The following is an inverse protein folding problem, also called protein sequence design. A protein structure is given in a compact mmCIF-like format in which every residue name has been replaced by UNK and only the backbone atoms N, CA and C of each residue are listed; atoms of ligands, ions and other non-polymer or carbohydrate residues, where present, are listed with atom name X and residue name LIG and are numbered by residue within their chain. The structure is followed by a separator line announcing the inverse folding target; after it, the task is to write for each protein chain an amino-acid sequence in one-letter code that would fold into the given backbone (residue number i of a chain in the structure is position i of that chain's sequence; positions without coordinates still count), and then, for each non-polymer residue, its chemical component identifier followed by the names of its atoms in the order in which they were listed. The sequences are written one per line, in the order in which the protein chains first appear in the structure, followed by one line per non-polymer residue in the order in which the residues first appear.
data_IF_650797267274
#
_entry.id   IF_650797267274
#
_cell.length_a   1.000
_cell.length_b   1.000
_cell.length_c   1.000
_cell.angle_alpha   90.00
_cell.angle_beta   90.00
_cell.angle_gamma   90.00
#
_symmetry.space_group_name_H-M   'P 1'
#
loop_
_entity.id
_entity.type
_entity.pdbx_description
1 polymer ?
#
# COMPACT_ATOMS: atom_id res chain seq x y z
N UNK A 1 -5.31 25.62 3.42
CA UNK A 1 -4.76 24.79 3.30
C UNK A 1 -3.56 24.56 4.46
N UNK A 2 -2.58 25.46 4.46
CA UNK A 2 -1.66 25.60 5.19
C UNK A 2 -1.83 25.39 7.16
N UNK A 3 -3.18 25.32 7.74
CA UNK A 3 -3.60 25.50 8.83
C UNK A 3 -4.26 23.73 9.00
N UNK A 4 -4.27 22.96 8.55
CA UNK A 4 -4.03 21.67 8.69
C UNK A 4 -3.39 20.73 9.03
N UNK A 5 -1.80 20.73 8.00
CA UNK A 5 -0.33 20.12 8.90
C UNK A 5 0.08 21.09 9.80
N UNK A 6 -0.24 22.52 9.91
CA UNK A 6 0.15 22.97 11.54
C UNK A 6 -0.26 22.59 12.64
N UNK A 7 -1.76 22.54 12.50
CA UNK A 7 -2.69 21.68 13.72
C UNK A 7 -2.40 20.22 14.09
N UNK A 8 -1.92 19.54 12.65
CA UNK A 8 -1.58 18.20 13.07
C UNK A 8 -0.23 18.49 13.61
N UNK A 9 0.59 18.76 12.94
CA UNK A 9 1.63 19.24 14.12
C UNK A 9 1.79 19.67 15.56
N UNK A 10 1.08 20.49 15.38
CA UNK A 10 0.90 20.87 17.04
C UNK A 10 -0.11 20.05 18.00
N UNK A 11 -1.09 19.25 17.43
CA UNK A 11 -1.27 17.64 17.86
C UNK A 11 -0.26 16.83 18.42
N UNK A 12 0.37 16.15 17.57
CA UNK A 12 1.65 15.57 17.62
C UNK A 12 2.43 16.08 18.85
N UNK A 13 2.48 17.12 19.03
CA UNK A 13 3.77 18.35 19.90
C UNK A 13 2.66 17.66 20.98
N UNK A 14 1.98 18.09 21.15
CA UNK A 14 0.89 17.77 22.41
C UNK A 14 1.03 16.27 23.14
N UNK A 15 0.58 15.43 22.37
CA UNK A 15 0.65 14.20 22.25
C UNK A 15 1.90 13.43 23.29
N UNK A 16 2.99 14.34 22.54
CA UNK A 16 4.71 13.58 22.90
C UNK A 16 5.20 14.22 23.99
N UNK A 17 4.32 15.91 24.69
CA UNK A 17 4.25 16.31 25.91
C UNK A 17 3.59 15.35 27.49
N UNK A 18 2.19 15.44 26.90
CA UNK A 18 1.77 13.97 27.25
C UNK A 18 1.94 13.00 28.17
N UNK A 19 2.59 12.15 26.73
CA UNK A 19 3.07 11.31 26.96
C UNK A 19 4.53 11.02 28.13
N UNK A 20 5.10 12.46 27.97
CA UNK A 20 6.24 12.44 28.93
C UNK A 20 5.94 12.74 30.19
N UNK A 21 4.68 13.43 30.87
CA UNK A 21 4.37 13.26 31.72
C UNK A 21 3.23 12.12 32.37
N UNK A 22 3.18 10.90 31.56
CA UNK A 22 2.55 9.96 31.94
C UNK A 22 3.57 8.95 32.25
N UNK A 23 4.59 9.21 31.14
CA UNK A 23 5.67 7.91 31.74
C UNK A 23 5.97 7.04 33.13
N UNK A 24 6.05 8.05 33.75
CA UNK A 24 6.23 7.29 35.31
C UNK A 24 4.77 7.12 36.13
N UNK A 25 3.62 7.20 35.33
CA UNK A 25 2.34 7.42 36.18
C UNK A 25 1.42 6.22 35.77
N UNK A 26 1.31 5.97 34.40
CA UNK A 26 0.51 4.87 33.65
C UNK A 26 0.70 4.63 32.18
N UNK A 27 1.69 3.26 32.20
CA UNK A 27 2.17 2.74 31.29
C UNK A 27 0.96 2.64 30.23
N UNK A 28 -0.24 2.28 30.28
CA UNK A 28 -1.07 1.88 29.29
C UNK A 28 -1.70 3.57 28.57
N UNK A 29 -2.06 4.42 29.36
CA UNK A 29 -2.13 5.89 28.64
C UNK A 29 -1.01 6.46 27.47
N UNK A 30 0.31 5.91 28.19
CA UNK A 30 1.38 6.29 27.02
C UNK A 30 1.13 5.39 26.42
N UNK A 31 1.14 4.37 26.03
CA UNK A 31 0.69 3.82 24.97
C UNK A 31 -0.51 3.82 23.77
N UNK A 32 -1.09 4.89 24.60
CA UNK A 32 -2.55 5.35 24.41
C UNK A 32 -1.90 6.66 22.97
N UNK A 33 -1.49 7.64 23.86
CA UNK A 33 -0.46 8.38 23.40
C UNK A 33 0.77 8.40 22.42
N UNK A 34 1.38 7.24 22.57
CA UNK A 34 1.78 6.66 21.42
C UNK A 34 1.29 6.52 20.13
N UNK A 35 0.33 5.94 20.43
CA UNK A 35 -1.10 5.28 19.13
C UNK A 35 -1.51 6.44 18.33
N UNK A 36 -1.85 7.79 18.71
CA UNK A 36 -2.75 8.67 18.72
C UNK A 36 -1.42 9.28 18.09
N UNK A 37 -0.07 9.64 18.26
CA UNK A 37 1.27 10.18 17.91
C UNK A 37 1.35 9.66 16.69
N UNK A 38 1.33 8.03 16.46
CA UNK A 38 1.60 7.52 15.19
C UNK A 38 0.25 7.67 14.41
N UNK A 39 -0.83 7.74 14.70
CA UNK A 39 -1.99 7.85 13.64
C UNK A 39 -1.88 9.49 13.01
N UNK A 40 -1.61 10.60 13.73
CA UNK A 40 -1.26 12.05 13.29
C UNK A 40 -0.17 11.88 12.33
N UNK A 41 1.33 11.33 12.81
CA UNK A 41 1.99 11.43 11.55
C UNK A 41 1.90 10.57 10.55
N UNK A 42 0.82 9.96 10.21
CA UNK A 42 0.65 9.35 8.93
C UNK A 42 -0.49 10.11 8.31
N UNK A 43 -1.34 11.08 8.95
CA UNK A 43 -2.15 11.85 8.30
C UNK A 43 -1.42 13.13 7.84
N UNK A 44 -0.57 13.04 8.66
CA UNK A 44 0.38 14.73 8.46
C UNK A 44 1.40 13.90 6.91
N UNK A 45 1.43 12.97 7.09
CA UNK A 45 2.20 12.44 5.71
C UNK A 45 1.60 12.47 4.77
N UNK A 46 0.31 11.90 4.54
CA UNK A 46 -1.06 11.99 4.02
C UNK A 46 -0.93 13.07 3.27
N UNK A 47 -1.05 14.08 3.76
CA UNK A 47 -2.16 15.07 3.20
C UNK A 47 -0.21 15.78 2.62
N UNK A 48 0.66 15.73 3.14
CA UNK A 48 1.80 16.67 2.45
C UNK A 48 2.16 15.41 1.38
N UNK A 49 1.61 14.31 0.93
CA UNK A 49 1.65 13.63 0.00
C UNK A 49 0.88 14.24 -1.14
N UNK A 50 -0.89 14.37 -1.10
CA UNK A 50 -1.14 15.12 -1.75
C UNK A 50 -1.12 16.19 -1.93
N UNK A 51 -0.07 17.27 -1.32
CA UNK A 51 0.28 18.87 -1.76
C UNK A 51 1.20 18.80 -2.65
N UNK A 52 2.06 17.62 -2.51
CA UNK A 52 3.26 17.37 -3.22
C UNK A 52 2.86 16.97 -4.93
N UNK A 53 1.73 16.04 -4.78
CA UNK A 53 0.88 15.59 -6.32
C UNK A 53 0.39 17.06 -6.59
N UNK A 54 -0.58 17.78 -5.87
CA UNK A 54 -0.97 18.79 -6.81
C UNK A 54 -0.28 20.15 -7.00
N UNK A 55 0.59 20.15 -6.64
CA UNK A 55 1.81 20.86 -7.17
C UNK A 55 3.32 20.95 -8.23
N UNK A 56 3.21 19.36 -8.51
CA UNK A 56 3.57 18.70 -9.81
C UNK A 56 2.86 18.72 -11.08
N UNK A 57 3.18 20.11 -11.96
CA UNK A 57 2.87 20.00 -13.27
C UNK A 57 3.21 18.92 -14.02
N UNK A 58 2.06 17.96 -14.19
CA UNK A 58 2.65 16.64 -14.61
C UNK A 58 2.87 16.81 -16.60
N UNK A 59 4.55 16.25 -16.67
CA UNK A 59 4.41 16.32 -17.79
C UNK A 59 3.79 14.57 -18.28
N UNK A 60 3.61 14.90 -20.02
CA UNK A 60 2.70 14.07 -20.08
C UNK A 60 3.69 12.83 -20.28
N UNK A 61 4.31 12.28 -19.38
CA UNK A 61 4.99 10.70 -19.88
C UNK A 61 4.16 9.70 -19.90
N UNK A 62 3.92 9.00 -20.78
CA UNK A 62 3.64 7.67 -20.31
C UNK A 62 4.00 6.84 -19.28
N UNK A 63 4.29 6.90 -18.30
CA UNK A 63 4.63 6.18 -17.50
C UNK A 63 4.31 4.71 -17.10
N UNK A 64 5.17 3.69 -17.79
CA UNK A 64 5.03 2.62 -18.03
C UNK A 64 5.09 2.08 -16.33
N UNK A 65 4.04 1.43 -16.58
CA UNK A 65 3.53 0.75 -15.24
C UNK A 65 5.00 -0.15 -14.83
N UNK A 66 5.18 -1.03 -16.26
CA UNK A 66 6.24 -2.12 -15.82
C UNK A 66 7.37 -1.84 -15.34
N UNK A 67 7.80 -0.86 -15.69
CA UNK A 67 9.37 -0.12 -15.73
C UNK A 67 8.99 0.49 -14.37
N UNK A 68 8.26 1.18 -13.69
CA UNK A 68 8.48 1.39 -12.25
C UNK A 68 8.51 0.09 -11.63
N UNK A 69 7.29 -1.14 -11.83
CA UNK A 69 7.55 -2.34 -11.12
C UNK A 69 8.82 -2.74 -10.95
N UNK A 70 9.78 -2.73 -12.42
CA UNK A 70 10.95 -3.52 -12.20
C UNK A 70 11.53 -3.12 -11.40
N UNK A 71 11.92 -1.57 -11.35
CA UNK A 71 12.48 -0.94 -10.42
C UNK A 71 12.32 -1.25 -9.10
N UNK A 72 11.05 -1.51 -8.52
CA UNK A 72 10.72 -1.65 -7.30
C UNK A 72 11.30 -3.29 -6.83
N UNK A 73 11.50 -4.39 -7.89
CA UNK A 73 11.88 -5.60 -8.01
C UNK A 73 13.52 -5.82 -7.45
N UNK A 74 13.63 -4.97 -8.45
CA UNK A 74 15.91 -4.39 -7.89
C UNK A 74 15.76 -4.41 -6.85
N UNK A 75 14.59 -3.00 -6.51
CA UNK A 75 14.99 -2.39 -5.00
C UNK A 75 14.85 -3.59 -3.77
N UNK A 76 13.84 -4.17 -3.70
CA UNK A 76 13.20 -5.34 -2.89
C UNK A 76 13.97 -6.40 -3.01
N UNK A 77 14.65 -6.98 -4.08
CA UNK A 77 16.03 -7.73 -4.02
C UNK A 77 17.32 -7.21 -3.47
N UNK A 78 17.42 -6.21 -3.96
CA UNK A 78 18.83 -5.67 -2.98
C UNK A 78 18.72 -5.55 -1.31
N UNK A 79 17.65 -4.95 -1.13
CA UNK A 79 17.10 -4.98 0.38
C UNK A 79 16.69 -5.92 1.50
N UNK A 80 15.74 -6.57 0.65
CA UNK A 80 15.13 -7.84 1.61
C UNK A 80 15.49 -8.85 0.87
N UNK A 81 16.16 -9.15 -0.11
CA UNK A 81 16.85 -10.48 -0.46
C UNK A 81 15.58 -11.14 -1.19
N UNK A 82 14.24 -10.53 -1.46
CA UNK A 82 13.39 -11.23 -2.31
C UNK A 82 13.39 -11.59 -3.97
N UNK A 83 12.83 -12.53 -4.42
CA UNK A 83 12.96 -13.00 -5.89
C UNK A 83 11.54 -12.53 -6.20
N UNK A 84 11.54 -11.66 -7.40
CA UNK A 84 9.92 -11.57 -8.02
C UNK A 84 10.72 -11.84 -9.38
N UNK A 85 9.57 -12.63 -9.71
CA UNK A 85 9.30 -12.99 -11.21
C UNK A 85 8.01 -11.95 -11.92
N UNK A 86 8.44 -11.38 -13.01
CA UNK A 86 7.40 -10.64 -13.53
C UNK A 86 7.06 -10.75 -14.62
N UNK A 87 6.03 -11.60 -14.94
CA UNK A 87 5.27 -11.67 -16.50
C UNK A 87 4.48 -10.38 -16.65
N UNK A 88 4.59 -10.02 -17.63
CA UNK A 88 3.88 -8.96 -18.60
C UNK A 88 3.55 -8.95 -19.90
N UNK A 89 2.49 -8.65 -20.48
CA UNK A 89 2.17 -9.00 -21.82
C UNK A 89 1.50 -7.87 -22.19
N UNK A 90 1.85 -7.18 -23.40
CA UNK A 90 1.49 -5.71 -24.32
C UNK A 90 1.59 -5.03 -23.68
N UNK A 91 1.32 -3.82 -24.07
CA UNK A 91 0.83 -2.47 -23.50
C UNK A 91 -0.29 -1.88 -22.63
N UNK A 92 -0.01 -1.22 -21.48
CA UNK A 92 -1.23 -0.61 -20.76
C UNK A 92 -1.12 0.53 -20.83
N UNK A 93 -2.12 1.44 -21.10
CA UNK A 93 -2.87 3.12 -21.16
C UNK A 93 -2.85 3.15 -19.53
N UNK A 94 -2.01 3.78 -19.14
CA UNK A 94 -2.83 4.38 -17.63
C UNK A 94 -2.23 5.81 -17.71
N UNK A 95 -3.03 6.17 -16.60
CA UNK A 95 -3.40 7.56 -16.23
C UNK A 95 -2.10 7.44 -15.19
N UNK A 96 -0.86 8.82 -14.71
CA UNK A 96 -0.53 8.77 -13.71
C UNK A 96 -1.35 8.12 -12.58
N UNK A 97 -2.11 8.90 -12.31
CA UNK A 97 -2.98 7.96 -11.10
C UNK A 97 -3.07 6.85 -10.75
N UNK A 98 -3.24 5.76 -11.74
CA UNK A 98 -3.59 4.67 -11.91
C UNK A 98 -2.33 3.81 -11.84
N UNK A 99 -0.82 4.48 -12.43
CA UNK A 99 0.51 4.05 -12.17
C UNK A 99 0.62 4.39 -10.45
N UNK A 100 0.12 5.47 -10.44
CA UNK A 100 0.60 5.63 -8.69
C UNK A 100 0.06 4.94 -8.05
N UNK A 101 -1.50 4.30 -7.87
CA UNK A 101 -2.22 3.36 -6.87
C UNK A 101 -1.52 2.23 -6.91
N UNK A 102 -1.37 1.73 -8.48
CA UNK A 102 -1.48 0.24 -8.66
C UNK A 102 0.54 -0.13 -8.56
N UNK A 103 1.27 0.98 -8.43
CA UNK A 103 3.14 1.00 -7.61
C UNK A 103 3.02 1.13 -6.14
N UNK A 104 1.88 1.05 -5.52
CA UNK A 104 1.39 1.49 -3.90
C UNK A 104 1.20 0.17 -3.35
N UNK A 105 0.01 -0.52 -4.41
CA UNK A 105 -0.24 -1.49 -3.91
C UNK A 105 0.32 -3.05 -3.84
N UNK A 106 1.69 -2.50 -5.06
CA UNK A 106 2.37 -3.57 -5.74
C UNK A 106 3.64 -3.12 -4.27
N UNK A 107 3.82 -2.90 -4.16
CA UNK A 107 4.91 -2.21 -2.70
C UNK A 107 4.54 -2.48 -1.41
N UNK A 108 3.30 -1.99 -0.88
CA UNK A 108 2.78 -3.03 0.06
C UNK A 108 2.25 -4.34 0.02
N UNK A 109 2.40 -5.35 -1.20
CA UNK A 109 2.06 -6.37 -0.90
C UNK A 109 3.55 -7.42 -1.18
N UNK A 110 4.23 -6.78 -1.77
CA UNK A 110 5.64 -7.01 -1.35
C UNK A 110 6.18 -7.15 -0.44
N UNK A 111 5.78 -6.11 0.48
CA UNK A 111 6.08 -5.86 2.12
C UNK A 111 5.49 -6.82 2.99
N UNK A 112 4.44 -6.98 2.67
CA UNK A 112 3.65 -7.96 3.24
C UNK A 112 4.17 -9.61 3.20
N UNK A 113 4.79 -10.01 1.74
CA UNK A 113 5.44 -11.14 1.43
C UNK A 113 6.97 -10.92 2.53
N UNK A 114 7.10 -9.86 2.83
CA UNK A 114 8.75 -10.16 3.20
C UNK A 114 8.29 -10.44 4.71
N UNK A 115 7.31 -9.62 4.97
CA UNK A 115 7.35 -9.39 6.36
C UNK A 115 6.15 -10.70 6.88
N UNK A 116 5.25 -11.32 6.30
CA UNK A 116 4.83 -12.23 6.56
C UNK A 116 4.44 -13.89 6.11
N UNK A 117 4.99 -13.52 4.63
CA UNK A 117 5.29 -15.00 3.71
C UNK A 117 5.71 -15.54 4.27
N UNK A 118 6.78 -15.82 4.96
CA UNK A 118 7.96 -16.59 5.44
C UNK A 118 8.49 -17.90 3.78
N UNK A 119 8.17 -16.70 2.82
CA UNK A 119 8.48 -17.10 1.66
C UNK A 119 9.66 -15.86 1.30
N UNK A 120 10.88 -16.18 0.26
CA UNK A 120 11.67 -15.39 -0.68
C UNK A 120 11.31 -14.90 -2.21
N UNK A 121 9.78 -15.77 -2.32
CA UNK A 121 9.41 -15.81 -3.37
C UNK A 121 8.05 -15.10 -4.36
N UNK A 122 8.30 -14.10 -4.77
CA UNK A 122 6.86 -13.56 -4.99
C UNK A 122 7.12 -13.81 -6.62
N UNK A 123 5.80 -13.47 -7.61
CA UNK A 123 4.87 -13.66 -8.72
C UNK A 123 4.32 -12.59 -9.01
N UNK A 124 4.43 -11.35 -9.58
CA UNK A 124 3.44 -10.50 -9.97
C UNK A 124 3.25 -10.76 -12.01
N UNK A 125 2.13 -10.94 -12.39
CA UNK A 125 1.92 -10.82 -13.77
C UNK A 125 0.91 -9.50 -14.04
N UNK A 126 1.04 -8.79 -15.30
CA UNK A 126 0.41 -7.85 -15.25
C UNK A 126 -0.64 -8.20 -16.61
N UNK A 127 -1.47 -8.65 -16.80
CA UNK A 127 -2.41 -8.81 -18.24
C UNK A 127 -3.01 -7.18 -18.52
N UNK A 128 -2.48 -7.17 -19.86
CA UNK A 128 -2.98 -5.69 -20.63
C UNK A 128 -3.31 -6.06 -22.11
N UNK A 129 -3.21 -7.11 -22.50
CA UNK A 129 -3.65 -7.07 -24.09
C UNK A 129 -5.07 -7.39 -24.72
N UNK A 130 -5.80 -7.37 -23.68
CA UNK A 130 -7.15 -7.06 -23.50
C UNK A 130 -8.24 -6.83 -22.48
N UNK A 131 -8.99 -5.72 -22.29
CA UNK A 131 -9.89 -5.20 -21.08
C UNK A 131 -10.51 -6.44 -20.61
N UNK A 132 -11.05 -6.78 -19.76
CA UNK A 132 -10.38 -5.52 -18.66
C UNK A 132 -9.08 -6.17 -17.83
N UNK A 133 -8.19 -4.70 -17.80
CA UNK A 133 -6.51 -5.06 -17.47
C UNK A 133 -6.74 -5.71 -15.87
N UNK A 134 -5.58 -6.70 -15.75
CA UNK A 134 -5.24 -6.91 -14.32
C UNK A 134 -3.65 -6.99 -14.07
N UNK A 135 -3.69 -6.34 -12.56
CA UNK A 135 -2.46 -7.00 -11.98
C UNK A 135 -2.89 -7.65 -11.17
N UNK A 136 -1.57 -8.96 -10.72
CA UNK A 136 -1.40 -10.21 -9.90
C UNK A 136 -0.65 -10.02 -8.94
N UNK A 137 -0.30 -10.20 -7.92
CA UNK A 137 0.52 -10.34 -6.82
C UNK A 137 0.52 -11.74 -6.18
N UNK A 138 1.43 -12.99 -6.23
CA UNK A 138 1.39 -13.75 -6.04
C UNK A 138 2.31 -14.32 -5.05
N UNK A 139 2.11 -15.04 -3.92
CA UNK A 139 3.15 -15.97 -2.93
C UNK A 139 2.83 -17.26 -3.11
N UNK A 140 3.60 -17.65 -2.97
CA UNK A 140 3.89 -19.19 -2.07
C UNK A 140 3.72 -19.54 -0.52
N UNK A 141 3.43 -18.63 0.42
CA UNK A 141 3.91 -18.75 1.60
C UNK A 141 2.77 -19.14 2.44
N UNK A 142 3.35 -18.66 4.24
CA UNK A 142 2.02 -19.23 5.15
C UNK A 142 1.01 -18.84 4.95
N UNK A 143 0.13 -17.82 4.45
CA UNK A 143 -0.88 -17.44 3.66
C UNK A 143 -1.65 -16.58 5.21
N UNK A 144 -2.57 -16.67 4.74
CA UNK A 144 -3.72 -16.39 6.03
C UNK A 144 -4.97 -16.65 5.89
N UNK A 145 -6.06 -16.84 7.26
CA UNK A 145 -7.33 -16.68 6.71
C UNK A 145 -8.22 -14.78 6.67
N UNK A 146 -8.46 -15.19 5.99
CA UNK A 146 -9.51 -13.73 5.43
C UNK A 146 -10.67 -13.84 6.38
N UNK A 147 -10.45 -13.31 7.47
CA UNK A 147 -11.65 -13.25 8.71
C UNK A 147 -11.86 -11.55 8.06
N UNK A 148 -13.70 -11.30 8.26
CA UNK A 148 -13.94 -10.12 7.90
C UNK A 148 -13.96 -8.83 9.08
N UNK A 149 -13.23 -9.50 10.23
CA UNK A 149 -12.64 -8.74 11.16
C UNK A 149 -11.78 -7.36 10.77
N UNK A 150 -11.97 -6.79 10.25
CA UNK A 150 -11.24 -5.18 9.72
C UNK A 150 -10.13 -4.56 10.82
N UNK A 151 -10.58 -4.56 12.15
CA UNK A 151 -10.65 -4.16 13.52
C UNK A 151 -8.81 -4.51 13.45
N UNK A 152 -8.38 -5.72 13.41
CA UNK A 152 -6.96 -5.89 13.52
C UNK A 152 -5.95 -4.94 12.93
N UNK A 153 -4.48 -4.78 13.33
CA UNK A 153 -3.88 -3.70 13.03
C UNK A 153 -3.05 -3.96 12.04
N UNK A 154 -3.25 -5.56 11.52
CA UNK A 154 -2.33 -6.27 10.38
C UNK A 154 -3.07 -6.27 9.07
N UNK A 155 -4.26 -5.56 8.85
CA UNK A 155 -5.21 -5.74 8.13
C UNK A 155 -5.19 -3.99 7.15
N UNK A 156 -4.33 -2.99 8.21
CA UNK A 156 -4.38 -1.61 7.47
C UNK A 156 -3.61 -1.54 6.10
N UNK A 157 -2.46 -2.40 5.82
CA UNK A 157 -2.63 -2.46 4.73
C UNK A 157 -3.70 -3.10 3.29
N UNK A 158 -3.91 -3.86 3.61
CA UNK A 158 -4.93 -4.80 2.92
C UNK A 158 -6.17 -3.63 2.65
N UNK A 159 -6.62 -3.04 3.79
CA UNK A 159 -7.20 -1.45 3.35
C UNK A 159 -6.88 -0.55 2.66
N UNK A 160 -5.81 -0.44 2.85
CA UNK A 160 -4.77 0.71 2.43
C UNK A 160 -5.09 0.64 0.32
N UNK A 161 -4.69 -1.05 0.46
CA UNK A 161 -4.68 -1.43 -0.98
C UNK A 161 -6.12 -1.67 -1.72
N UNK A 162 -6.94 -1.30 -0.66
CA UNK A 162 -8.58 -1.51 -1.15
C UNK A 162 -9.04 -0.45 -1.45
N UNK A 163 -8.61 0.60 -0.80
CA UNK A 163 -8.99 1.95 -1.03
C UNK A 163 -8.08 3.08 -2.07
N UNK A 164 -7.30 2.28 -2.28
CA UNK A 164 -6.42 2.96 -3.66
C UNK A 164 -6.91 2.12 -5.56
N UNK A 165 -7.55 1.28 -4.83
CA UNK A 165 -8.03 -0.13 -6.23
C UNK A 165 -9.09 1.20 -6.20
N UNK A 166 -9.83 1.39 -5.25
CA UNK A 166 -11.37 2.02 -5.48
C UNK A 166 -10.71 3.49 -5.79
N UNK A 167 -9.93 4.03 -5.73
CA UNK A 167 -9.32 5.26 -5.98
C UNK A 167 -9.38 5.63 -7.53
N UNK A 168 -9.35 4.74 -8.29
CA UNK A 168 -8.85 4.34 -9.63
C UNK A 168 -9.89 3.63 -10.48
N UNK A 169 -11.20 3.71 -9.70
CA UNK A 169 -11.98 2.71 -10.46
C UNK A 169 -11.95 0.96 -10.38
N UNK A 170 -11.15 0.71 -9.73
CA UNK A 170 -10.69 -0.91 -9.86
C UNK A 170 -11.17 -1.78 -8.65
N UNK A 171 -11.26 -2.73 -8.85
CA UNK A 171 -11.43 -3.68 -8.06
C UNK A 171 -10.46 -4.73 -7.51
N UNK A 172 -10.37 -4.78 -6.17
CA UNK A 172 -9.29 -5.70 -5.48
C UNK A 172 -9.62 -6.88 -4.92
N UNK A 173 -9.07 -7.73 -5.52
CA UNK A 173 -9.85 -8.89 -4.53
C UNK A 173 -8.54 -9.61 -3.57
N UNK A 174 -8.64 -10.26 -2.69
CA UNK A 174 -7.82 -11.31 -1.96
C UNK A 174 -7.99 -12.66 -1.26
N UNK A 175 -7.27 -13.45 -1.66
CA UNK A 175 -7.46 -15.17 -1.57
C UNK A 175 -6.14 -15.34 -1.17
N UNK A 176 -6.41 -15.71 0.09
CA UNK A 176 -4.99 -16.34 1.39
C UNK A 176 -5.63 -17.57 1.90
N UNK A 177 -5.28 -18.69 2.35
CA UNK A 177 -5.48 -19.72 3.34
C UNK A 177 -4.38 -20.05 3.68
N UNK A 178 -4.37 -20.14 4.76
CA UNK A 178 -3.26 -21.07 5.72
C UNK A 178 -2.44 -22.32 4.76
N UNK A 179 -1.68 -22.19 4.75
CA UNK A 179 -0.22 -22.65 4.32
C UNK A 179 -0.36 -22.92 2.89
N UNK A 180 -0.77 -21.96 2.14
CA UNK A 180 -1.53 -22.06 0.36
C UNK A 180 -1.04 -20.94 -0.37
N UNK A 181 -0.55 -19.89 0.80
CA UNK A 181 0.05 -18.53 0.24
C UNK A 181 -0.98 -17.33 -0.42
N UNK A 182 -0.26 -16.54 -0.33
CA UNK A 182 -1.49 -15.24 -0.72
C UNK A 182 -1.61 -14.95 -2.38
N UNK A 183 -2.69 -14.75 -3.06
CA UNK A 183 -3.16 -13.89 -4.61
C UNK A 183 -3.75 -12.38 -4.15
N UNK A 184 -3.13 -11.29 -4.35
CA UNK A 184 -3.98 -10.37 -4.43
C UNK A 184 -4.20 -10.02 -6.18
N UNK A 185 -5.45 -10.20 -6.25
CA UNK A 185 -5.57 -9.43 -8.09
C UNK A 185 -6.23 -7.97 -7.91
N UNK A 186 -5.70 -7.59 -8.76
CA UNK A 186 -6.48 -6.07 -8.85
C UNK A 186 -6.46 -5.49 -10.34
N UNK A 187 -8.02 -5.61 -10.66
CA UNK A 187 -8.73 -5.73 -12.00
C UNK A 187 -9.62 -4.70 -12.31
N UNK A 188 -9.54 -4.36 -13.51
CA UNK A 188 -10.14 -2.96 -13.61
C UNK A 188 -11.99 -3.29 -14.09
N UNK A 189 -12.12 -2.40 -13.39
CA UNK A 189 -13.57 -2.27 -13.13
C UNK A 189 -14.64 -2.36 -14.28
N UNK A 190 -15.16 -3.08 -14.87
CA UNK A 190 -16.15 -3.09 -15.85
C UNK A 190 -16.99 -2.13 -15.58
N UNK A 191 -17.14 -1.01 -16.84
CA UNK A 191 -18.40 -0.34 -17.18
C UNK A 191 -19.71 -1.17 -17.07
N UNK A 192 -20.09 -1.32 -15.73
CA UNK A 192 -21.79 -1.58 -16.39
C UNK A 192 -22.03 -0.61 -16.92
N UNK A 193 -22.81 -1.31 -18.79
CA UNK A 193 -23.37 -0.42 -19.23
C UNK A 193 -25.32 -0.78 -18.94
#
# INVERSE_FOLDING_TARGET
MHDSVTQTVFSMNLAVQSGRILLNKDRQLVNEQLKRLQDLAREAMSEIQMLITHLQPAPVEKLDLISVVDQLIVEKRRLDGLQVYLEASGEMILSKLEVDCLTKIVQEALTNVVKHAGTQEATIRVSHSKRPYYLEIEDYGSGFKTTSDSSLPEHLGLIGMSERAREIGWRLSINSQPGSGTLIRVEEGGMEI
#
